data_IF_394212007711
#
_entry.id   IF_394212007711
#
_cell.length_a   1.000
_cell.length_b   1.000
_cell.length_c   1.000
_cell.angle_alpha   90.00
_cell.angle_beta   90.00
_cell.angle_gamma   90.00
#
_symmetry.space_group_name_H-M   'P 1'
#
loop_
_entity.id
_entity.type
_entity.pdbx_description
1 polymer ?
#
# COMPACT_ATOMS: atom_id res chain seq x y z
N UNK A 1 -7.56 24.74 -14.26
CA UNK A 1 -6.16 24.60 -14.08
C UNK A 1 -5.77 25.71 -13.85
N UNK A 2 -5.24 26.53 -14.87
CA UNK A 2 -4.45 27.69 -14.78
C UNK A 2 -4.90 28.47 -13.63
N UNK A 3 -5.94 28.86 -13.69
CA UNK A 3 -6.62 29.99 -12.17
C UNK A 3 -6.39 28.78 -10.74
N UNK A 4 -6.46 27.45 -10.98
CA UNK A 4 -5.86 27.17 -9.77
C UNK A 4 -4.51 27.02 -9.49
N UNK A 5 -4.12 26.73 -10.79
CA UNK A 5 -2.03 26.91 -10.01
C UNK A 5 -1.51 28.36 -9.71
N UNK A 6 -2.49 29.12 -10.26
CA UNK A 6 -1.77 30.52 -9.54
C UNK A 6 -2.39 30.68 -8.45
N UNK A 7 -3.75 30.17 -7.68
CA UNK A 7 -3.66 30.51 -6.44
C UNK A 7 -2.93 29.54 -5.72
N UNK A 8 -2.19 28.29 -5.95
CA UNK A 8 -1.36 27.54 -5.30
C UNK A 8 -0.01 28.20 -5.25
N UNK A 9 0.51 29.03 -6.79
CA UNK A 9 1.31 29.99 -6.41
C UNK A 9 1.24 31.38 -6.01
N UNK A 10 0.61 31.84 -5.72
CA UNK A 10 0.32 32.75 -4.69
C UNK A 10 0.04 32.50 -3.25
N UNK A 11 -0.57 31.58 -2.82
CA UNK A 11 -0.20 31.02 -1.71
C UNK A 11 1.26 30.59 -1.35
N UNK A 12 2.25 29.95 -2.06
CA UNK A 12 3.23 29.79 -1.62
C UNK A 12 4.53 31.33 -2.32
N UNK A 13 3.56 32.03 -2.85
CA UNK A 13 4.60 33.58 -2.96
C UNK A 13 4.32 33.88 -1.33
N UNK A 14 3.00 34.01 -1.15
CA UNK A 14 2.53 34.60 0.62
C UNK A 14 3.55 33.84 1.07
N UNK A 15 3.78 32.34 1.81
CA UNK A 15 4.62 31.87 2.44
C UNK A 15 6.17 31.99 1.87
N UNK A 16 6.47 32.08 1.05
CA UNK A 16 7.98 32.50 0.46
C UNK A 16 7.86 34.15 0.86
N UNK A 17 7.64 34.83 0.91
CA UNK A 17 7.78 36.69 1.70
C UNK A 17 7.76 36.55 3.25
N UNK A 18 7.24 35.28 3.72
CA UNK A 18 7.80 35.25 5.11
C UNK A 18 8.61 35.03 5.53
N UNK A 19 8.87 33.70 4.71
CA UNK A 19 9.96 33.02 5.08
C UNK A 19 11.68 33.79 5.06
N UNK A 20 11.60 34.88 3.78
CA UNK A 20 12.83 35.27 3.70
C UNK A 20 12.82 36.34 4.92
N UNK A 21 11.76 37.00 5.33
CA UNK A 21 11.77 38.03 6.50
C UNK A 21 12.27 37.86 7.90
N UNK A 22 12.82 36.24 7.92
CA UNK A 22 13.52 35.71 9.27
C UNK A 22 14.14 35.65 10.07
N UNK A 23 15.08 36.72 9.07
CA UNK A 23 16.46 36.87 9.34
C UNK A 23 17.20 38.05 10.47
N UNK A 24 15.86 38.80 11.28
CA UNK A 24 16.11 39.28 12.30
C UNK A 24 15.97 38.97 13.85
N UNK A 25 17.16 39.54 14.43
CA UNK A 25 17.54 38.72 15.84
C UNK A 25 16.38 38.80 16.99
N UNK A 26 16.35 37.72 17.92
CA UNK A 26 15.96 38.01 19.45
C UNK A 26 15.90 39.14 19.82
N UNK A 27 15.26 39.72 20.87
CA UNK A 27 14.66 40.48 21.40
C UNK A 27 13.91 39.54 22.52
N UNK A 28 13.66 40.15 23.89
CA UNK A 28 12.79 39.24 24.95
C UNK A 28 11.61 39.85 25.31
N UNK A 29 10.62 38.94 25.40
CA UNK A 29 9.41 38.85 25.57
C UNK A 29 9.02 39.61 26.87
N UNK A 30 8.45 40.87 26.42
CA UNK A 30 7.66 41.39 27.67
C UNK A 30 6.10 40.88 27.51
N UNK A 31 5.46 39.91 28.67
CA UNK A 31 4.30 39.98 28.62
C UNK A 31 3.70 40.83 28.53
N UNK A 32 2.52 41.53 27.24
CA UNK A 32 1.43 42.55 27.35
C UNK A 32 0.62 41.92 26.31
N UNK A 33 -0.65 41.95 26.97
CA UNK A 33 -2.23 41.96 26.43
C UNK A 33 -2.44 41.29 25.08
N UNK A 34 -3.56 40.27 25.15
CA UNK A 34 -4.51 39.79 24.80
C UNK A 34 -5.23 40.20 24.02
N UNK A 35 -5.23 40.39 22.50
CA UNK A 35 -6.13 41.40 21.91
C UNK A 35 -7.07 41.11 20.55
N UNK A 36 -8.01 41.56 20.53
CA UNK A 36 -8.62 41.51 19.68
C UNK A 36 -8.46 41.86 18.26
N UNK A 37 -8.16 41.27 17.11
CA UNK A 37 -7.76 41.67 15.55
C UNK A 37 -8.91 41.42 14.57
N UNK A 38 -9.36 43.03 14.49
CA UNK A 38 -10.12 42.84 13.05
C UNK A 38 -9.21 43.75 11.63
N UNK A 39 -9.05 42.56 10.90
CA UNK A 39 -8.41 43.17 9.83
C UNK A 39 -8.75 42.93 8.43
N UNK A 40 -8.56 44.09 7.84
CA UNK A 40 -9.07 43.83 6.40
C UNK A 40 -7.75 44.01 5.52
N UNK A 41 -6.62 43.77 5.80
CA UNK A 41 -5.38 43.64 4.76
C UNK A 41 -4.38 43.85 6.22
N UNK A 42 -3.16 42.98 5.39
CA UNK A 42 -1.80 42.58 5.88
C UNK A 42 -1.41 44.16 6.88
N UNK A 43 -1.64 45.39 6.52
CA UNK A 43 -1.04 47.01 7.33
C UNK A 43 -2.61 47.49 8.12
N UNK A 44 -3.79 46.96 7.71
CA UNK A 44 -5.04 47.26 7.77
C UNK A 44 -5.94 46.68 8.91
N UNK A 45 -5.06 46.40 10.04
CA UNK A 45 -5.53 46.00 11.06
C UNK A 45 -5.57 46.46 12.76
N UNK A 46 -6.21 46.44 13.83
CA UNK A 46 -6.05 46.78 15.00
C UNK A 46 -5.12 46.24 15.58
N UNK A 47 -4.57 45.08 15.06
CA UNK A 47 -2.93 44.51 15.82
C UNK A 47 -2.02 44.82 14.83
N UNK A 48 -1.22 45.54 15.14
CA UNK A 48 0.40 45.32 13.90
C UNK A 48 0.86 43.77 14.01
N UNK A 49 1.06 43.30 12.91
CA UNK A 49 2.26 41.99 12.59
C UNK A 49 3.77 42.25 13.42
N UNK A 50 4.25 43.19 13.64
CA UNK A 50 5.35 43.78 14.83
C UNK A 50 4.70 43.40 16.15
N UNK A 51 3.70 43.20 16.54
CA UNK A 51 3.72 43.15 17.90
C UNK A 51 3.71 41.88 18.82
N UNK A 52 4.46 41.71 19.71
CA UNK A 52 5.11 40.81 20.56
C UNK A 52 3.81 39.80 20.85
N UNK A 53 2.66 40.35 21.27
CA UNK A 53 1.38 40.78 21.63
C UNK A 53 0.78 39.21 21.18
N UNK A 54 -0.45 38.31 21.94
CA UNK A 54 -0.75 37.35 21.33
C UNK A 54 -2.63 37.97 20.89
N UNK A 55 -2.85 37.13 20.10
CA UNK A 55 -4.02 37.69 19.40
C UNK A 55 -5.80 36.62 19.90
N UNK A 56 -6.39 36.82 20.41
CA UNK A 56 -7.29 36.08 20.73
C UNK A 56 -8.80 36.03 20.04
N UNK A 57 -9.13 36.58 19.63
CA UNK A 57 -10.23 36.51 18.68
C UNK A 57 -9.58 37.49 17.04
N UNK A 58 -9.23 36.76 16.37
CA UNK A 58 -9.04 37.29 14.92
C UNK A 58 -10.38 37.13 14.18
N UNK A 59 -10.60 38.65 13.51
CA UNK A 59 -12.02 38.79 12.30
C UNK A 59 -11.05 39.46 11.13
N UNK A 60 -11.46 38.92 9.83
CA UNK A 60 -10.71 40.01 8.91
C UNK A 60 -11.09 38.79 7.19
N UNK A 61 -10.68 40.05 6.49
CA UNK A 61 -10.66 39.56 4.88
C UNK A 61 -9.31 38.81 4.90
N UNK A 62 -8.17 39.54 4.95
CA UNK A 62 -6.99 38.65 5.45
C UNK A 62 -6.25 39.40 6.67
N UNK A 63 -5.59 38.14 7.42
CA UNK A 63 -4.89 38.81 8.83
C UNK A 63 -3.70 38.31 8.44
N UNK A 64 -2.86 39.41 8.83
CA UNK A 64 -1.34 38.77 9.15
C UNK A 64 -1.44 39.31 10.86
N UNK A 65 -0.61 38.52 11.88
CA UNK A 65 -0.48 38.39 13.24
C UNK A 65 0.83 37.54 13.68
N UNK A 66 1.17 37.72 14.76
CA UNK A 66 2.65 37.51 15.33
C UNK A 66 2.21 35.60 15.90
N UNK A 67 0.98 35.98 17.06
CA UNK A 67 0.42 34.44 17.87
C UNK A 67 -1.01 34.63 17.43
N UNK A 68 -1.54 33.39 17.69
CA UNK A 68 -3.13 33.54 17.28
C UNK A 68 -3.41 32.48 18.79
N UNK A 69 -3.47 32.94 20.03
CA UNK A 69 -4.30 32.19 20.92
C UNK A 69 -5.55 31.38 21.09
N UNK A 70 -6.46 31.14 20.62
CA UNK A 70 -7.97 31.74 20.65
C UNK A 70 -8.71 31.25 19.03
N UNK A 71 -9.71 32.10 18.45
CA UNK A 71 -10.32 31.64 17.12
C UNK A 71 -9.77 32.91 16.36
N UNK A 72 -9.84 32.26 15.44
CA UNK A 72 -9.22 33.21 13.98
C UNK A 72 -10.60 33.16 13.03
N UNK A 73 -11.08 33.66 12.32
CA UNK A 73 -11.71 33.59 10.99
C UNK A 73 -11.75 34.81 10.12
N UNK A 74 -10.88 33.94 9.10
CA UNK A 74 -10.81 35.09 7.50
C UNK A 74 -11.50 34.96 6.54
N UNK A 75 -12.20 35.11 5.68
CA UNK A 75 -12.73 35.30 4.67
C UNK A 75 -12.13 34.64 3.47
N UNK A 76 -10.70 35.40 3.45
CA UNK A 76 -9.56 35.19 2.62
C UNK A 76 -8.78 34.13 2.94
N UNK A 77 -7.71 35.23 3.73
CA UNK A 77 -6.39 34.18 4.59
C UNK A 77 -6.01 34.25 5.67
N UNK A 78 -5.14 33.74 6.40
CA UNK A 78 -4.56 34.41 7.51
C UNK A 78 -2.83 33.91 7.28
N UNK A 79 -2.21 34.54 8.25
CA UNK A 79 -0.89 34.96 8.54
C UNK A 79 -0.41 34.53 9.79
N UNK A 80 -0.09 33.44 10.29
CA UNK A 80 0.38 33.61 11.75
C UNK A 80 2.19 33.81 11.87
N UNK A 81 2.78 34.42 12.31
CA UNK A 81 4.30 34.53 12.06
C UNK A 81 4.95 33.08 12.44
N UNK A 82 4.39 33.08 13.64
CA UNK A 82 4.90 32.29 15.29
C UNK A 82 3.88 31.24 15.00
N UNK A 83 2.95 30.74 16.71
CA UNK A 83 2.38 29.66 16.91
C UNK A 83 0.92 30.00 16.90
N UNK A 84 0.22 28.70 16.66
CA UNK A 84 -1.13 28.83 16.63
C UNK A 84 -1.51 28.20 17.62
N UNK A 85 -2.31 28.42 18.57
CA UNK A 85 -2.88 27.46 19.84
C UNK A 85 -4.23 27.83 19.58
N UNK A 86 -5.40 27.52 18.95
CA UNK A 86 -6.52 27.09 19.30
C UNK A 86 -7.37 26.46 18.01
N UNK A 87 -8.05 27.72 17.03
CA UNK A 87 -9.09 27.40 16.11
C UNK A 87 -8.77 28.67 14.73
N UNK A 88 -8.45 28.35 13.45
CA UNK A 88 -8.32 28.93 12.77
C UNK A 88 -9.02 28.74 11.32
N UNK A 89 -10.25 29.51 10.71
CA UNK A 89 -10.64 29.12 9.71
C UNK A 89 -10.35 30.17 8.45
N UNK A 90 -10.01 29.99 7.69
CA UNK A 90 -9.92 30.75 6.05
C UNK A 90 -10.16 30.13 4.74
N UNK A 91 -10.93 31.18 4.27
CA UNK A 91 -11.84 30.99 2.81
C UNK A 91 -10.94 30.10 1.80
N UNK A 92 -9.76 30.55 1.49
CA UNK A 92 -8.66 30.33 0.99
C UNK A 92 -7.17 29.47 1.55
N UNK A 93 -6.63 30.07 2.58
CA UNK A 93 -5.15 29.74 3.29
C UNK A 93 -5.23 29.98 4.81
N UNK A 94 -4.58 29.32 5.14
CA UNK A 94 -3.96 29.77 6.67
C UNK A 94 -2.64 29.25 6.86
N UNK A 95 -1.49 30.46 6.96
CA UNK A 95 -0.02 30.27 6.98
C UNK A 95 0.65 30.36 8.61
N UNK A 96 1.07 28.96 9.22
CA UNK A 96 1.43 29.26 10.72
C UNK A 96 2.74 29.09 10.44
N UNK A 97 3.68 30.10 10.60
CA UNK A 97 5.23 30.02 10.15
C UNK A 97 5.88 29.54 11.25
N UNK A 98 5.43 29.15 12.52
CA UNK A 98 6.09 28.30 13.66
C UNK A 98 4.70 26.67 14.01
N UNK A 99 4.74 26.56 15.30
CA UNK A 99 4.07 25.33 15.87
C UNK A 99 2.31 25.92 15.33
N UNK A 100 1.84 24.88 14.81
CA UNK A 100 0.16 24.67 15.03
C UNK A 100 -0.48 24.09 16.28
N UNK A 101 -1.24 23.78 17.19
CA UNK A 101 -1.83 23.35 17.93
C UNK A 101 -3.12 23.64 17.94
N UNK A 102 -4.22 22.44 17.62
CA UNK A 102 -5.60 23.05 17.58
C UNK A 102 -6.68 22.27 16.38
N UNK A 103 -7.33 23.66 15.65
CA UNK A 103 -8.02 23.03 14.56
C UNK A 103 -7.67 24.09 13.61
N UNK A 104 -7.37 24.07 12.50
CA UNK A 104 -7.31 24.46 11.13
C UNK A 104 -8.02 23.83 9.98
N UNK A 105 -8.58 25.31 9.51
CA UNK A 105 -9.18 25.12 8.06
C UNK A 105 -9.24 26.06 6.95
N UNK A 106 -8.74 25.29 5.94
CA UNK A 106 -8.79 26.30 4.76
C UNK A 106 -9.43 25.90 3.40
N UNK A 107 -9.88 26.57 2.23
CA UNK A 107 -10.29 25.90 1.56
C UNK A 107 -9.60 25.91 0.23
N UNK A 108 -8.54 26.19 0.40
CA UNK A 108 -7.46 25.90 -0.92
C UNK A 108 -6.10 24.78 0.07
N UNK A 109 -5.27 26.08 1.19
CA UNK A 109 -3.55 25.41 1.39
C UNK A 109 -3.91 25.57 3.38
N UNK A 110 -3.22 24.80 3.98
CA UNK A 110 -2.72 24.59 5.13
C UNK A 110 -1.66 24.77 5.50
N UNK A 111 -0.53 25.48 6.08
CA UNK A 111 0.82 25.12 6.19
C UNK A 111 1.60 25.72 7.27
N UNK A 112 1.87 24.99 8.05
CA UNK A 112 2.81 24.98 9.11
C UNK A 112 3.83 24.62 9.29
N UNK A 113 5.26 25.83 9.38
CA UNK A 113 6.35 26.09 9.15
C UNK A 113 7.02 24.83 10.19
N UNK A 114 6.78 24.56 11.58
CA UNK A 114 7.06 23.37 12.41
C UNK A 114 6.48 22.58 12.88
N UNK A 115 5.25 22.46 13.45
CA UNK A 115 4.89 21.26 13.90
C UNK A 115 3.62 21.26 13.90
N UNK A 116 2.79 20.29 13.83
CA UNK A 116 0.56 20.54 13.83
C UNK A 116 0.64 19.44 15.04
N UNK A 117 0.01 19.78 15.93
CA UNK A 117 -0.68 18.81 17.12
C UNK A 117 -2.33 19.26 17.10
N UNK A 118 -3.06 18.34 16.34
CA UNK A 118 -4.67 18.54 16.30
C UNK A 118 -4.96 18.18 14.83
N UNK A 119 -5.73 19.03 14.51
CA UNK A 119 -6.72 18.55 13.21
C UNK A 119 -6.61 19.91 11.97
N UNK A 120 -5.79 19.29 10.65
CA UNK A 120 -5.82 19.81 9.72
C UNK A 120 -6.72 19.82 8.72
N UNK A 121 -7.47 20.34 7.95
CA UNK A 121 -7.75 20.43 7.09
C UNK A 121 -7.98 21.45 6.17
N UNK A 122 -7.54 21.11 4.86
CA UNK A 122 -7.15 21.81 3.60
C UNK A 122 -7.53 21.13 2.39
N UNK A 123 -8.54 22.05 1.40
CA UNK A 123 -9.14 21.76 0.59
C UNK A 123 -8.25 21.27 -0.91
N UNK A 124 -7.25 21.95 -0.91
CA UNK A 124 -5.89 21.10 -1.81
C UNK A 124 -4.86 20.46 -1.01
N UNK A 125 -4.34 21.60 -0.83
CA UNK A 125 -3.18 20.95 -0.27
C UNK A 125 -2.55 21.53 1.44
N UNK A 126 -1.91 20.13 1.92
CA UNK A 126 -1.94 20.48 3.62
C UNK A 126 0.02 20.41 3.80
N UNK A 127 1.07 21.23 4.46
CA UNK A 127 2.10 21.42 4.51
C UNK A 127 2.76 21.15 6.12
N UNK A 128 2.94 20.34 6.90
CA UNK A 128 3.78 20.44 8.26
C UNK A 128 5.07 20.29 7.84
N UNK A 129 6.12 21.44 8.46
CA UNK A 129 7.22 21.42 8.23
C UNK A 129 8.25 20.30 8.76
N UNK A 130 7.86 19.48 10.26
CA UNK A 130 8.78 18.74 10.50
C UNK A 130 8.16 18.03 11.27
N UNK A 131 6.78 17.85 12.36
CA UNK A 131 5.88 17.24 13.41
C UNK A 131 4.78 16.72 12.65
N UNK A 132 3.80 15.88 12.51
CA UNK A 132 2.37 16.37 12.27
C UNK A 132 1.55 14.87 13.53
N UNK A 133 1.54 16.05 14.42
CA UNK A 133 0.45 14.83 15.55
C UNK A 133 -1.07 15.27 15.29
N UNK A 134 -1.82 14.07 15.16
CA UNK A 134 -3.34 14.03 15.12
C UNK A 134 -3.57 13.33 13.84
N UNK A 135 -4.80 14.32 13.06
CA UNK A 135 -5.26 14.35 11.68
C UNK A 135 -5.31 15.57 10.79
N UNK A 136 -4.61 14.77 9.40
CA UNK A 136 -3.90 16.05 8.39
C UNK A 136 -5.10 15.66 7.06
N UNK A 137 -5.84 16.34 6.39
CA UNK A 137 -6.68 15.73 5.20
C UNK A 137 -6.58 16.86 4.94
N UNK A 138 -6.21 16.43 3.54
CA UNK A 138 -6.03 17.56 1.90
C UNK A 138 -6.75 16.74 1.00
N UNK A 139 -7.34 17.56 0.07
CA UNK A 139 -8.53 17.02 -0.86
C UNK A 139 -7.09 16.24 -2.59
N UNK A 140 -5.85 17.31 -2.41
CA UNK A 140 -5.06 16.34 -3.17
C UNK A 140 -3.73 16.19 -2.67
N UNK A 141 -2.99 16.46 -1.84
CA UNK A 141 -2.06 16.58 -1.50
C UNK A 141 -1.64 16.86 0.16
N UNK A 142 -0.69 15.80 1.05
CA UNK A 142 -0.19 16.39 2.22
C UNK A 142 1.21 16.03 1.55
N UNK A 143 1.80 16.98 2.66
CA UNK A 143 3.19 16.77 2.77
C UNK A 143 3.79 17.13 4.15
N UNK A 144 3.93 16.27 5.19
CA UNK A 144 4.57 16.46 6.22
C UNK A 144 6.21 15.92 6.35
N UNK A 145 6.91 16.74 6.90
CA UNK A 145 8.44 16.37 7.17
C UNK A 145 8.64 15.25 7.65
N UNK A 146 9.95 15.23 8.70
CA UNK A 146 10.20 14.65 9.50
C UNK A 146 9.56 13.22 10.10
N UNK A 147 9.09 13.41 11.07
CA UNK A 147 7.84 12.54 11.72
C UNK A 147 6.57 12.96 12.19
N UNK A 148 5.81 12.05 11.40
CA UNK A 148 4.70 12.34 11.53
C UNK A 148 4.05 10.95 12.32
N UNK A 149 2.78 11.57 13.35
CA UNK A 149 1.95 10.08 14.13
C UNK A 149 0.84 10.80 14.13
N UNK A 150 -0.47 9.90 13.35
CA UNK A 150 -1.72 10.01 13.27
C UNK A 150 -2.29 9.64 12.08
N UNK A 151 -3.30 10.46 11.33
CA UNK A 151 -4.16 10.03 10.27
C UNK A 151 -3.86 10.77 9.46
N UNK A 152 -3.20 10.31 8.23
CA UNK A 152 -2.99 11.81 6.76
C UNK A 152 -3.70 10.94 6.02
N UNK A 153 -4.68 11.65 4.90
CA UNK A 153 -5.79 11.67 4.32
C UNK A 153 -5.43 12.54 3.31
N UNK A 154 -4.81 12.12 1.88
CA UNK A 154 -4.97 12.81 1.08
C UNK A 154 -5.68 12.08 -0.12
N UNK A 155 -6.48 12.85 -1.15
CA UNK A 155 -7.01 13.20 -2.04
C UNK A 155 -6.16 12.01 -2.73
N UNK A 156 -5.16 12.60 -3.85
CA UNK A 156 -4.80 11.72 -4.39
C UNK A 156 -2.89 11.63 -4.07
N UNK A 157 -2.15 12.17 -3.17
CA UNK A 157 -1.13 11.86 -2.72
C UNK A 157 -1.14 12.27 -1.02
N UNK A 158 0.24 11.51 0.03
CA UNK A 158 0.58 11.59 0.67
C UNK A 158 2.03 11.28 1.25
N UNK A 159 2.74 12.54 1.43
CA UNK A 159 4.62 12.49 1.51
C UNK A 159 4.74 12.77 2.91
N UNK A 160 5.20 12.02 3.08
CA UNK A 160 6.20 11.96 4.39
C UNK A 160 7.85 11.78 4.44
N UNK A 161 8.47 12.03 5.63
CA UNK A 161 9.58 12.07 5.52
C UNK A 161 10.26 10.79 6.71
N UNK A 162 11.13 10.74 7.78
CA UNK A 162 11.66 10.16 8.24
C UNK A 162 11.15 8.91 9.10
N UNK A 163 10.38 9.18 10.22
CA UNK A 163 9.26 7.96 10.54
C UNK A 163 7.76 8.52 10.73
N UNK A 164 7.28 7.65 10.14
CA UNK A 164 5.46 7.90 10.35
C UNK A 164 4.97 6.54 10.94
N UNK A 165 4.04 7.43 11.81
CA UNK A 165 3.05 6.25 12.42
C UNK A 165 1.35 6.37 12.43
N UNK A 166 1.53 5.42 12.44
CA UNK A 166 -1.06 5.47 12.39
C UNK A 166 -1.10 5.00 10.90
N UNK A 167 -2.23 5.40 10.34
CA UNK A 167 -2.62 5.50 9.24
C UNK A 167 -2.75 6.91 8.39
N UNK A 168 -2.23 6.06 6.93
CA UNK A 168 -1.98 6.69 5.70
C UNK A 168 -3.04 6.53 4.48
N UNK A 169 -4.27 7.54 4.56
CA UNK A 169 -4.85 7.16 2.95
C UNK A 169 -4.57 7.48 1.74
N UNK A 170 -4.50 7.77 0.42
CA UNK A 170 -3.98 8.28 -0.40
C UNK A 170 -5.04 7.56 -1.32
N UNK A 171 -5.83 8.27 -2.50
CA UNK A 171 -6.70 8.01 -4.14
C UNK A 171 -5.55 7.09 -5.11
N UNK A 172 -4.13 7.95 -5.16
CA UNK A 172 -3.21 7.06 -5.98
C UNK A 172 -2.01 6.80 -4.65
N UNK A 173 -0.94 7.38 -4.07
CA UNK A 173 -0.09 7.08 -3.70
C UNK A 173 0.08 7.78 -2.03
N UNK A 174 1.10 6.46 -1.06
CA UNK A 174 1.51 6.49 0.00
C UNK A 174 3.07 6.64 -0.44
N UNK A 175 3.42 7.80 0.01
CA UNK A 175 5.60 7.73 0.24
C UNK A 175 5.79 8.21 1.29
N UNK A 176 6.58 7.47 1.75
CA UNK A 176 7.58 7.42 3.03
C UNK A 176 8.78 7.49 2.96
N UNK A 177 9.88 8.33 3.20
CA UNK A 177 11.05 8.44 2.74
C UNK A 177 11.85 7.18 3.69
N UNK A 178 11.73 7.33 5.22
CA UNK A 178 11.73 6.56 6.00
C UNK A 178 11.57 5.39 6.84
N UNK A 179 11.10 4.75 7.77
CA UNK A 179 10.42 4.03 8.07
C UNK A 179 8.90 4.79 8.66
N UNK A 180 8.09 3.49 8.21
CA UNK A 180 6.53 3.62 8.59
C UNK A 180 5.91 2.29 9.16
N UNK A 181 5.05 2.83 10.34
CA UNK A 181 4.16 1.86 11.66
C UNK A 181 3.04 2.44 11.40
N UNK A 182 2.11 1.42 10.72
CA UNK A 182 1.24 1.09 11.22
C UNK A 182 0.10 0.95 9.52
N UNK A 183 -1.04 1.29 9.15
CA UNK A 183 -1.80 1.24 8.45
C UNK A 183 -1.70 2.01 6.82
N UNK A 184 -1.23 1.54 5.82
CA UNK A 184 -1.16 2.67 4.61
C UNK A 184 -2.03 2.17 3.60
N UNK A 185 -2.66 2.88 3.24
CA UNK A 185 -3.55 2.16 1.86
C UNK A 185 -3.86 3.09 0.77
N UNK A 186 -3.33 3.14 -0.22
CA UNK A 186 -3.67 3.92 -1.86
C UNK A 186 -4.30 3.06 -3.02
N UNK A 187 -4.72 3.95 -3.73
CA UNK A 187 -5.36 3.19 -5.00
C UNK A 187 -4.38 3.12 -5.50
N UNK A 188 -3.17 3.07 -5.64
CA UNK A 188 -2.51 2.35 -6.70
C UNK A 188 -1.04 2.31 -6.21
N UNK A 189 -0.49 3.08 -5.22
CA UNK A 189 1.49 2.83 -4.79
C UNK A 189 1.50 2.77 -3.31
N UNK A 190 2.22 2.36 -2.58
CA UNK A 190 2.85 2.70 -0.92
C UNK A 190 3.83 2.48 -1.53
N UNK A 191 4.96 3.17 -0.88
CA UNK A 191 6.36 3.00 -1.29
C UNK A 191 6.92 3.77 0.47
N UNK A 192 7.37 2.71 0.85
CA UNK A 192 8.46 2.87 2.27
C UNK A 192 10.04 2.85 2.01
N UNK A 193 10.46 3.65 1.92
CA UNK A 193 12.00 4.08 2.04
C UNK A 193 12.95 2.93 2.73
N UNK A 194 12.63 2.37 4.14
CA UNK A 194 13.38 2.10 4.97
C UNK A 194 12.51 0.54 5.27
N UNK A 195 11.92 0.87 6.61
CA UNK A 195 11.58 -0.66 7.12
C UNK A 195 9.72 0.13 7.34
N UNK A 196 8.95 -1.17 6.69
CA UNK A 196 7.57 -0.97 7.08
C UNK A 196 7.13 -1.91 8.75
N UNK A 197 6.65 -1.65 9.35
CA UNK A 197 6.02 -2.61 10.24
C UNK A 197 4.31 -2.16 10.24
N UNK A 198 3.59 -3.30 9.67
CA UNK A 198 2.12 -2.64 9.74
C UNK A 198 1.00 -3.30 7.95
N UNK A 199 0.46 -3.28 7.82
CA UNK A 199 0.07 -3.34 6.88
C UNK A 199 -0.41 -2.59 5.26
N UNK A 200 0.69 -2.50 4.63
CA UNK A 200 0.31 -2.15 2.78
C UNK A 200 -0.53 -2.62 2.21
N UNK A 201 -1.52 -1.27 1.69
CA UNK A 201 -2.95 -2.31 0.66
C UNK A 201 -2.92 -1.45 -0.32
N UNK A 202 -2.40 -1.46 -1.44
CA UNK A 202 -2.50 -0.95 -2.84
C UNK A 202 -2.80 -1.86 -4.26
N UNK A 203 -3.63 -1.12 -4.77
CA UNK A 203 -4.20 -1.83 -6.35
C UNK A 203 -3.36 -1.87 -7.00
N UNK A 204 -2.20 -1.72 -6.84
CA UNK A 204 -1.10 -2.02 -7.76
C UNK A 204 0.31 -2.63 -7.20
N UNK A 205 1.16 -1.69 -6.63
CA UNK A 205 1.92 -2.30 -5.79
C UNK A 205 2.41 -1.73 -4.46
N UNK A 206 3.15 -2.31 -3.40
CA UNK A 206 3.48 -2.23 -2.14
C UNK A 206 5.15 -2.02 -2.68
N UNK A 207 6.21 -0.88 -1.78
CA UNK A 207 7.05 -1.25 -1.93
C UNK A 207 8.04 -0.71 -1.00
N UNK A 208 8.83 -1.71 -0.59
CA UNK A 208 9.38 -1.98 0.78
C UNK A 208 10.65 -1.79 0.56
N UNK A 209 11.66 -0.70 0.60
CA UNK A 209 13.42 -0.70 0.79
C UNK A 209 13.90 -1.15 1.42
N UNK A 210 13.83 -1.65 2.55
CA UNK A 210 14.46 -2.42 3.74
C UNK A 210 13.49 -3.37 4.53
N UNK A 211 13.01 -3.38 5.64
CA UNK A 211 12.26 -4.68 5.90
C UNK A 211 10.82 -4.10 6.14
N UNK A 212 10.22 -5.45 5.15
CA UNK A 212 9.03 -5.03 5.38
C UNK A 212 8.12 -6.34 6.63
N UNK A 213 7.96 -5.92 7.85
CA UNK A 213 7.10 -6.63 9.03
C UNK A 213 5.77 -6.43 8.98
N UNK A 214 4.95 -7.58 8.94
CA UNK A 214 3.15 -7.08 8.91
C UNK A 214 2.61 -8.00 7.46
N UNK A 215 1.80 -7.30 6.82
CA UNK A 215 0.98 -7.48 6.03
C UNK A 215 1.03 -6.51 4.86
N UNK A 216 1.44 -7.05 3.11
CA UNK A 216 1.10 -6.63 1.97
C UNK A 216 0.61 -7.02 1.10
N UNK A 217 -0.56 -6.22 0.79
CA UNK A 217 -1.61 -7.07 -0.59
C UNK A 217 -1.88 -5.72 -1.52
N UNK A 218 -1.15 -6.27 -2.64
CA UNK A 218 -1.11 -5.77 -3.80
C UNK A 218 -1.04 -6.63 -5.11
N UNK A 219 -1.21 -6.41 -6.15
CA UNK A 219 -0.59 -7.08 -7.33
C UNK A 219 0.64 -7.30 -7.29
N UNK A 220 1.58 -6.21 -6.76
CA UNK A 220 2.92 -6.50 -6.94
C UNK A 220 3.36 -6.11 -5.72
N UNK A 221 4.24 -6.76 -4.93
CA UNK A 221 4.77 -6.91 -3.57
C UNK A 221 6.11 -6.73 -3.56
N UNK A 222 6.71 -5.62 -3.22
CA UNK A 222 8.61 -5.97 -2.99
C UNK A 222 8.93 -5.67 -1.67
N UNK A 223 10.28 -6.27 -1.41
CA UNK A 223 10.88 -5.67 -0.35
C UNK A 223 12.03 -6.07 -0.24
N UNK A 224 12.73 -5.58 0.20
CA UNK A 224 14.24 -6.32 0.63
C UNK A 224 14.46 -7.39 1.78
N UNK A 225 13.91 -7.24 2.51
CA UNK A 225 13.46 -8.52 3.69
C UNK A 225 12.17 -8.41 3.87
N UNK A 226 11.78 -9.51 4.00
CA UNK A 226 10.01 -9.60 4.24
C UNK A 226 9.73 -10.95 5.51
N UNK A 227 9.35 -10.12 6.43
CA UNK A 227 8.61 -10.59 7.88
C UNK A 227 7.09 -10.57 8.56
N UNK A 228 6.28 -11.82 7.73
CA UNK A 228 5.07 -11.45 7.60
C UNK A 228 4.55 -12.09 6.48
N UNK A 229 3.10 -11.80 5.79
CA UNK A 229 2.43 -12.03 4.70
C UNK A 229 2.18 -11.67 4.09
N UNK A 230 2.79 -11.87 2.79
CA UNK A 230 2.88 -10.99 1.00
C UNK A 230 1.58 -11.68 0.23
N UNK A 231 0.28 -11.34 0.15
CA UNK A 231 -1.06 -11.49 -1.03
C UNK A 231 -0.62 -10.71 -2.06
N UNK A 232 -0.08 -11.29 -3.26
CA UNK A 232 -0.18 -10.54 -4.65
C UNK A 232 0.01 -11.62 -5.77
N UNK A 233 -0.56 -11.16 -7.02
CA UNK A 233 -0.41 -11.59 -8.27
C UNK A 233 1.35 -12.10 -8.34
N UNK A 234 1.97 -11.22 -8.31
CA UNK A 234 3.97 -11.19 -7.76
C UNK A 234 4.64 -10.33 -6.67
N UNK A 235 5.12 -11.91 -5.59
CA UNK A 235 5.98 -11.39 -4.68
C UNK A 235 7.00 -11.43 -4.67
N UNK A 236 7.80 -10.22 -4.49
CA UNK A 236 9.17 -10.29 -4.59
C UNK A 236 9.99 -10.37 -2.96
N UNK A 237 11.12 -10.63 -2.51
CA UNK A 237 12.42 -10.48 -1.98
C UNK A 237 13.23 -10.91 -2.42
N UNK A 238 14.36 -9.81 -1.97
CA UNK A 238 15.77 -9.95 -2.17
C UNK A 238 16.86 -10.74 -1.07
N UNK A 239 16.54 -10.74 0.14
CA UNK A 239 17.52 -11.50 1.17
C UNK A 239 16.98 -12.53 1.67
N UNK A 240 15.66 -12.05 2.51
CA UNK A 240 15.09 -13.01 3.55
C UNK A 240 13.58 -12.77 3.73
N UNK A 241 13.00 -14.16 3.84
CA UNK A 241 11.93 -13.90 3.87
C UNK A 241 11.60 -15.06 5.41
N UNK A 242 10.79 -14.13 6.41
CA UNK A 242 10.75 -14.53 7.46
C UNK A 242 9.14 -14.77 7.45
N UNK A 243 8.51 -15.55 6.55
CA UNK A 243 6.76 -15.28 6.78
C UNK A 243 6.15 -16.33 5.83
N UNK A 244 4.66 -15.92 5.62
CA UNK A 244 4.55 -16.22 4.14
C UNK A 244 3.99 -15.95 2.94
N UNK A 245 4.38 -16.33 1.30
CA UNK A 245 3.69 -15.40 0.37
C UNK A 245 2.64 -15.97 -0.42
N UNK A 246 1.69 -15.43 -0.95
CA UNK A 246 0.86 -16.39 -1.52
C UNK A 246 0.47 -15.29 -2.52
N UNK A 247 0.93 -15.98 -3.84
CA UNK A 247 0.97 -15.16 -5.04
C UNK A 247 1.70 -16.65 -6.43
N UNK A 248 1.06 -15.67 -7.55
CA UNK A 248 1.38 -16.52 -8.89
C UNK A 248 2.59 -16.72 -9.14
N UNK A 249 3.27 -15.70 -9.14
CA UNK A 249 4.79 -15.72 -9.34
C UNK A 249 4.94 -15.53 -7.83
N UNK A 250 5.94 -15.95 -6.79
CA UNK A 250 6.64 -15.89 -6.14
C UNK A 250 8.22 -15.94 -6.04
N UNK A 251 8.73 -14.73 -6.28
CA UNK A 251 10.28 -14.60 -7.03
C UNK A 251 11.11 -14.53 -5.72
N UNK A 252 12.31 -14.91 -5.79
CA UNK A 252 13.76 -14.80 -5.09
C UNK A 252 14.76 -15.76 -5.46
N UNK A 253 15.66 -14.77 -5.50
CA UNK A 253 17.37 -15.35 -5.81
C UNK A 253 17.47 -16.54 -5.51
N UNK A 254 16.93 -17.28 -4.25
CA UNK A 254 17.38 -18.37 -4.37
C UNK A 254 15.31 -19.29 -4.90
N UNK A 255 15.17 -18.87 -5.46
CA UNK A 255 13.56 -19.42 -5.83
C UNK A 255 14.15 -20.77 -6.94
N UNK A 256 13.96 -21.99 -6.75
CA UNK A 256 14.10 -23.23 -7.46
C UNK A 256 12.70 -22.91 -8.38
N UNK A 257 13.02 -23.43 -9.98
CA UNK A 257 12.08 -23.41 -10.56
C UNK A 257 12.58 -25.25 -11.13
N UNK A 258 11.06 -26.10 -11.12
CA UNK A 258 11.00 -27.27 -10.87
C UNK A 258 10.83 -27.67 -11.91
N UNK A 259 10.88 -28.18 -13.27
CA UNK A 259 10.01 -28.77 -14.18
C UNK A 259 9.32 -30.81 -13.80
N UNK A 260 7.66 -30.38 -13.45
CA UNK A 260 7.05 -31.71 -13.45
C UNK A 260 6.78 -31.91 -14.85
N UNK A 261 6.68 -33.45 -14.58
CA UNK A 261 6.04 -33.99 -15.72
C UNK A 261 5.04 -35.03 -15.23
N UNK A 262 3.56 -35.30 -15.27
CA UNK A 262 3.12 -36.21 -14.51
C UNK A 262 1.76 -36.93 -15.29
N UNK A 263 1.62 -37.82 -15.14
CA UNK A 263 -0.51 -38.81 -15.28
C UNK A 263 -1.01 -39.04 -14.40
N UNK A 264 -1.91 -39.30 -14.99
CA UNK A 264 -2.97 -39.82 -13.80
C UNK A 264 -4.80 -39.70 -14.30
N UNK A 265 -5.06 -40.31 -13.61
CA UNK A 265 -6.80 -40.30 -14.02
C UNK A 265 -7.58 -39.46 -14.49
N UNK A 266 -6.68 -38.28 -13.74
CA UNK A 266 -7.87 -37.15 -14.30
C UNK A 266 -7.21 -36.27 -15.44
N UNK A 267 -5.93 -36.26 -15.72
CA UNK A 267 -5.42 -35.78 -17.05
C UNK A 267 -4.14 -36.83 -17.37
N UNK A 268 -4.51 -37.15 -18.75
CA UNK A 268 -3.61 -38.43 -18.83
C UNK A 268 -1.66 -37.60 -18.93
N UNK A 269 -1.84 -37.13 -19.42
CA UNK A 269 -0.21 -35.96 -19.16
C UNK A 269 0.03 -34.79 -18.96
N UNK A 270 0.47 -34.15 -18.38
CA UNK A 270 1.01 -33.25 -17.98
C UNK A 270 2.13 -32.42 -17.84
N UNK A 271 2.39 -31.14 -18.22
CA UNK A 271 3.65 -30.37 -17.96
C UNK A 271 3.80 -28.98 -16.81
N UNK A 272 4.44 -28.91 -15.74
CA UNK A 272 4.36 -28.15 -14.99
C UNK A 272 5.82 -27.20 -14.88
N UNK A 273 5.56 -26.15 -14.18
CA UNK A 273 6.68 -25.48 -13.41
C UNK A 273 6.21 -25.48 -12.15
N UNK A 274 7.37 -26.01 -11.34
CA UNK A 274 6.90 -25.33 -9.80
C UNK A 274 8.34 -24.51 -9.79
N UNK A 275 7.22 -23.21 -8.88
CA UNK A 275 8.51 -21.90 -8.29
C UNK A 275 8.33 -22.44 -6.50
N UNK A 276 9.62 -23.08 -6.21
CA UNK A 276 9.72 -23.74 -5.22
C UNK A 276 10.98 -22.90 -4.32
N UNK A 277 10.15 -22.36 -2.78
CA UNK A 277 10.77 -21.97 -1.99
C UNK A 277 11.28 -22.97 -1.17
N UNK A 278 11.54 -21.93 0.03
CA UNK A 278 12.06 -23.01 1.16
C UNK A 278 10.55 -24.43 1.98
N UNK A 279 9.90 -23.69 2.37
CA UNK A 279 8.41 -24.24 2.38
C UNK A 279 7.66 -24.80 2.01
N UNK A 280 7.20 -23.62 0.49
CA UNK A 280 6.23 -23.36 0.08
C UNK A 280 6.54 -23.24 -1.58
N UNK A 281 5.72 -23.96 -2.39
CA UNK A 281 5.79 -23.93 -3.45
C UNK A 281 4.56 -23.36 -4.45
N UNK A 282 4.63 -22.80 -5.37
CA UNK A 282 3.33 -22.82 -6.47
C UNK A 282 3.54 -23.75 -7.83
N UNK A 283 2.68 -24.76 -8.25
CA UNK A 283 2.84 -24.82 -9.47
C UNK A 283 1.83 -24.33 -10.77
N UNK A 284 2.49 -24.36 -12.05
CA UNK A 284 1.56 -23.52 -12.77
C UNK A 284 2.22 -24.47 -14.14
N UNK A 285 0.95 -25.01 -14.78
CA UNK A 285 1.21 -25.79 -15.35
C UNK A 285 -0.08 -25.90 -16.49
N UNK A 286 -0.02 -26.70 -17.59
CA UNK A 286 -1.26 -27.30 -18.45
C UNK A 286 -1.06 -28.58 -18.72
N UNK A 287 -2.15 -29.39 -19.02
CA UNK A 287 -2.33 -30.65 -19.51
C UNK A 287 -3.01 -30.90 -20.11
N UNK A 288 -3.19 -31.79 -20.73
CA UNK A 288 -4.76 -33.30 -22.26
C UNK A 288 -4.98 -34.14 -21.15
N UNK A 289 -6.22 -34.14 -21.13
CA UNK A 289 -7.15 -35.09 -21.26
C UNK A 289 -7.23 -36.32 -21.86
N UNK A 290 -7.00 -36.10 -22.89
CA UNK A 290 -6.78 -37.41 -24.51
C UNK A 290 -5.11 -37.41 -24.62
N UNK A 291 -4.72 -38.82 -25.50
CA UNK A 291 -3.50 -38.63 -25.85
C UNK A 291 -3.17 -38.89 -28.09
N UNK A 292 -4.54 -38.57 -27.41
CA UNK A 292 -4.78 -38.86 -29.67
C UNK A 292 -4.87 -37.13 -30.19
N UNK A 293 -3.53 -36.78 -30.59
CA UNK A 293 -3.67 -36.04 -31.17
C UNK A 293 -4.39 -35.63 -32.91
N UNK A 294 -5.54 -35.84 -32.56
CA UNK A 294 -6.32 -35.62 -33.99
C UNK A 294 -7.77 -35.19 -33.30
N UNK A 295 -8.29 -34.12 -33.96
CA UNK A 295 -8.94 -32.97 -34.03
C UNK A 295 -9.96 -32.60 -32.35
N UNK A 296 -9.63 -33.51 -31.58
CA UNK A 296 -10.00 -33.83 -29.93
C UNK A 296 -9.52 -33.17 -28.48
N UNK A 297 -8.42 -31.82 -29.18
CA UNK A 297 -8.00 -31.43 -28.10
C UNK A 297 -8.25 -30.71 -26.88
N UNK A 298 -7.76 -31.43 -25.95
CA UNK A 298 -8.74 -30.59 -24.51
C UNK A 298 -7.80 -30.07 -23.98
N UNK A 299 -7.54 -28.45 -23.67
CA UNK A 299 -6.42 -27.74 -22.72
C UNK A 299 -6.88 -27.68 -21.23
N UNK A 300 -6.04 -28.21 -20.57
CA UNK A 300 -6.18 -28.00 -19.27
C UNK A 300 -5.29 -26.97 -17.98
N UNK A 301 -5.20 -26.11 -18.07
CA UNK A 301 -4.69 -25.16 -17.09
C UNK A 301 -4.66 -25.22 -15.66
N UNK A 302 -3.36 -25.51 -15.00
CA UNK A 302 -3.89 -25.63 -13.42
C UNK A 302 -2.63 -24.76 -12.71
N UNK A 303 -2.96 -24.30 -11.43
CA UNK A 303 -2.45 -23.37 -10.64
C UNK A 303 -2.73 -23.85 -9.16
N UNK A 304 -1.89 -24.04 -8.70
CA UNK A 304 -1.27 -24.71 -7.38
C UNK A 304 -0.51 -24.29 -6.20
N UNK A 305 -1.02 -24.28 -5.13
CA UNK A 305 -0.39 -23.37 -3.91
C UNK A 305 -0.16 -24.76 -2.91
N UNK A 306 1.05 -25.26 -2.60
CA UNK A 306 1.12 -25.64 -1.38
C UNK A 306 1.83 -25.33 -0.25
N UNK A 307 2.63 -26.90 0.60
CA UNK A 307 3.66 -26.49 1.51
C UNK A 307 4.16 -28.04 1.39
N UNK A 308 5.98 -27.75 1.37
CA UNK A 308 6.52 -29.56 1.45
C UNK A 308 7.20 -29.49 3.01
N UNK A 309 6.91 -30.39 3.49
CA UNK A 309 8.24 -30.67 4.59
C UNK A 309 8.64 -31.61 4.59
N UNK A 310 10.13 -31.97 5.05
CA UNK A 310 10.99 -33.07 5.05
C UNK A 310 10.57 -34.05 6.25
N UNK A 311 9.67 -35.50 5.29
CA UNK A 311 9.90 -36.39 6.39
C UNK A 311 11.09 -37.39 6.95
N UNK A 312 11.70 -37.80 6.15
CA UNK A 312 12.76 -38.11 6.03
C UNK A 312 14.25 -37.78 5.09
N UNK A 313 15.50 -37.50 5.46
CA UNK A 313 16.45 -37.67 4.85
C UNK A 313 15.82 -36.95 2.71
N UNK A 314 15.69 -38.22 2.16
CA UNK A 314 14.93 -37.78 1.01
C UNK A 314 13.48 -38.27 0.56
N UNK A 315 12.58 -37.69 1.21
CA UNK A 315 11.23 -38.38 1.19
C UNK A 315 11.20 -37.00 1.99
N UNK A 316 9.84 -36.65 0.78
CA UNK A 316 9.19 -35.33 1.35
C UNK A 316 7.65 -35.33 1.01
N UNK A 317 6.76 -34.84 1.82
CA UNK A 317 5.17 -34.99 2.06
C UNK A 317 4.72 -33.65 1.37
N UNK A 318 3.90 -33.34 0.50
CA UNK A 318 3.58 -32.04 0.49
C UNK A 318 1.76 -32.12 0.53
N UNK A 319 1.32 -30.49 1.15
CA UNK A 319 -0.32 -30.47 0.56
C UNK A 319 -0.27 -29.69 -0.03
N UNK A 320 -1.45 -29.73 -1.22
CA UNK A 320 -1.42 -28.34 -2.31
C UNK A 320 -3.40 -28.48 -2.10
N UNK A 321 -3.59 -26.50 -2.45
CA UNK A 321 -4.34 -26.55 -3.06
C UNK A 321 -4.50 -26.45 -4.66
N UNK A 322 -5.41 -26.72 -5.09
CA UNK A 322 -5.32 -26.17 -6.65
C UNK A 322 -6.60 -26.33 -7.51
N UNK A 323 -6.02 -25.11 -8.13
CA UNK A 323 -7.62 -24.80 -9.07
C UNK A 323 -7.31 -25.20 -10.82
N UNK A 324 -8.16 -25.86 -10.89
CA UNK A 324 -7.77 -26.35 -12.87
C UNK A 324 -8.67 -25.90 -13.40
N UNK A 325 -8.90 -25.23 -14.54
CA UNK A 325 -9.47 -24.87 -15.78
C UNK A 325 -9.44 -25.49 -16.74
N UNK A 326 -10.36 -26.25 -17.49
CA UNK A 326 -10.62 -27.15 -18.98
C UNK A 326 -11.72 -26.32 -19.84
N UNK A 327 -11.01 -26.26 -20.95
CA UNK A 327 -11.77 -25.56 -22.33
C UNK A 327 -11.31 -26.69 -23.00
N UNK A 328 -12.60 -27.45 -23.68
CA UNK A 328 -13.14 -28.19 -24.63
C UNK A 328 -12.73 -27.54 -25.78
N UNK A 329 -12.33 -27.59 -26.80
CA UNK A 329 -12.22 -26.07 -27.81
C UNK A 329 -12.97 -26.49 -28.92
N UNK A 330 -13.58 -27.80 -28.84
CA UNK A 330 -14.59 -28.23 -30.34
C UNK A 330 -15.29 -29.63 -30.12
N UNK A 331 -16.09 -29.33 -28.72
CA UNK A 331 -17.11 -30.44 -28.56
C UNK A 331 -18.36 -30.17 -28.38
N UNK A 332 -19.30 -29.72 -29.65
CA UNK A 332 -20.55 -29.07 -29.11
C UNK A 332 -21.72 -30.36 -29.38
N UNK A 333 -21.42 -31.57 -29.52
CA UNK A 333 -22.26 -32.73 -30.49
C UNK A 333 -22.33 -34.05 -28.61
N UNK A 334 -21.58 -34.31 -28.03
CA UNK A 334 -21.77 -34.99 -26.68
C UNK A 334 -22.14 -34.86 -25.53
N UNK A 335 -22.72 -33.78 -25.22
CA UNK A 335 -23.65 -33.53 -23.97
C UNK A 335 -22.15 -33.08 -22.86
N UNK A 336 -20.56 -32.60 -22.84
CA UNK A 336 -20.07 -32.22 -22.19
C UNK A 336 -20.06 -30.78 -21.95
N UNK A 337 -19.79 -29.98 -20.74
CA UNK A 337 -19.73 -28.38 -20.26
C UNK A 337 -18.24 -27.90 -21.16
N UNK A 338 -18.81 -27.24 -21.72
CA UNK A 338 -17.85 -26.50 -22.82
C UNK A 338 -16.85 -25.66 -21.77
N UNK A 339 -16.74 -25.52 -19.89
CA UNK A 339 -15.87 -24.61 -19.43
C UNK A 339 -16.57 -25.29 -18.17
N UNK A 340 -15.13 -26.34 -17.40
CA UNK A 340 -15.28 -26.48 -15.85
C UNK A 340 -14.16 -25.86 -15.14
N UNK A 341 -14.75 -25.49 -14.05
CA UNK A 341 -13.52 -25.83 -12.68
C UNK A 341 -13.82 -26.70 -12.07
N UNK A 342 -12.03 -26.72 -11.18
CA UNK A 342 -12.26 -27.92 -10.26
C UNK A 342 -11.25 -27.15 -9.31
N UNK A 343 -11.99 -27.26 -8.20
CA UNK A 343 -11.01 -27.00 -6.90
C UNK A 343 -10.55 -28.67 -6.15
N UNK A 344 -9.21 -28.33 -6.15
CA UNK A 344 -8.43 -30.24 -5.59
C UNK A 344 -7.49 -29.36 -4.22
N UNK A 345 -7.87 -31.03 -3.87
CA UNK A 345 -6.96 -30.90 -2.64
C UNK A 345 -6.34 -32.36 -2.75
N UNK A 346 -5.28 -32.06 -2.42
CA UNK A 346 -3.97 -33.03 -2.56
C UNK A 346 -3.55 -33.12 -1.53
N UNK A 347 -2.53 -34.32 -1.48
CA UNK A 347 -0.88 -34.75 -0.33
C UNK A 347 -0.61 -35.75 -1.93
N UNK A 348 0.69 -34.83 -1.64
CA UNK A 348 1.78 -35.75 -2.16
C UNK A 348 3.13 -36.17 -1.56
N UNK A 349 3.76 -37.23 -2.25
CA UNK A 349 4.37 -38.29 -1.25
C UNK A 349 6.04 -37.80 -2.18
N UNK A 350 7.10 -37.19 -2.26
CA UNK A 350 7.49 -37.02 -3.09
C UNK A 350 9.39 -37.90 -2.56
N UNK A 351 10.04 -38.53 -3.54
CA UNK A 351 11.06 -39.04 -3.36
C UNK A 351 12.69 -38.46 -4.31
N UNK A 352 13.51 -37.67 -3.68
CA UNK A 352 14.63 -37.34 -3.82
C UNK A 352 15.60 -38.77 -4.57
N UNK A 353 15.76 -39.07 -5.82
CA UNK A 353 16.78 -40.18 -6.15
C UNK A 353 17.98 -39.03 -6.39
N UNK A 354 17.80 -38.36 -6.70
CA UNK A 354 19.27 -37.59 -7.17
C UNK A 354 19.18 -35.74 -6.62
N UNK A 355 20.10 -35.05 -6.88
CA UNK A 355 19.52 -33.23 -6.58
C UNK A 355 19.04 -32.82 -7.67
N UNK A 356 18.86 -33.69 -8.92
CA UNK A 356 18.03 -32.72 -10.49
C UNK A 356 17.10 -34.12 -10.94
N UNK A 357 16.63 -35.21 -9.92
CA UNK A 357 15.06 -35.79 -10.17
C UNK A 357 14.83 -36.53 -9.03
N UNK A 358 13.26 -36.21 -8.93
CA UNK A 358 12.66 -36.80 -7.90
C UNK A 358 11.10 -37.84 -8.45
N UNK A 359 10.59 -38.62 -7.77
CA UNK A 359 9.20 -39.37 -8.07
C UNK A 359 8.78 -39.03 -7.60
N UNK A 360 7.41 -38.32 -7.70
CA UNK A 360 6.44 -38.10 -7.09
C UNK A 360 4.68 -38.79 -6.78
N UNK A 361 4.56 -39.19 -6.15
CA UNK A 361 2.84 -39.83 -5.91
C UNK A 361 1.99 -38.94 -5.10
N UNK A 362 0.93 -38.35 -5.82
CA UNK A 362 -0.06 -37.44 -5.67
C UNK A 362 -1.53 -38.36 -5.03
N UNK A 363 -1.95 -38.49 -3.82
CA UNK A 363 -3.41 -38.60 -3.98
C UNK A 363 -4.66 -37.28 -3.36
N UNK A 364 -5.52 -36.94 -3.97
CA UNK A 364 -6.58 -36.08 -3.59
C UNK A 364 -8.21 -36.34 -4.54
N UNK A 365 -8.53 -35.29 -3.85
CA UNK A 365 -10.00 -35.45 -4.00
C UNK A 365 -10.39 -33.96 -4.83
N UNK A 366 -10.49 -34.12 -6.23
CA UNK A 366 -11.43 -32.99 -6.98
C UNK A 366 -12.99 -32.57 -6.49
N UNK A 367 -13.69 -31.58 -6.60
CA UNK A 367 -14.72 -31.21 -6.76
C UNK A 367 -14.93 -30.26 -8.13
N UNK A 368 -15.46 -30.83 -9.31
CA UNK A 368 -15.94 -30.11 -10.48
C UNK A 368 -16.72 -29.47 -10.70
N UNK A 369 -17.24 -27.55 -10.75
CA UNK A 369 -18.39 -27.25 -11.00
C UNK A 369 -18.34 -26.69 -12.03
N UNK A 370 -19.64 -26.64 -12.47
CA UNK A 370 -20.01 -25.90 -14.09
C UNK A 370 -20.36 -24.47 -13.59
N UNK A 371 -19.27 -23.16 -15.03
CA UNK A 371 -19.73 -21.97 -15.06
C UNK A 371 -20.98 -21.55 -14.55
N UNK A 372 -22.13 -22.15 -15.54
CA UNK A 372 -23.03 -21.53 -15.93
C UNK A 372 -24.25 -21.77 -14.99
N UNK A 373 -24.05 -22.95 -13.95
CA UNK A 373 -24.86 -23.71 -12.83
C UNK A 373 -24.95 -24.13 -11.77
N UNK A 374 -25.73 -23.90 -10.85
CA UNK A 374 -25.58 -24.05 -9.31
C UNK A 374 -25.92 -26.17 -9.06
N UNK A 375 -25.02 -26.72 -9.95
CA UNK A 375 -24.85 -28.01 -10.01
C UNK A 375 -22.97 -28.54 -9.86
N UNK A 376 -22.94 -29.68 -9.01
CA UNK A 376 -21.62 -30.46 -9.14
C UNK A 376 -21.91 -31.29 -10.25
N UNK A 377 -20.50 -31.46 -11.09
CA UNK A 377 -20.21 -32.41 -12.34
C UNK A 377 -20.21 -33.59 -12.10
N UNK A 378 -18.59 -33.42 -10.67
CA UNK A 378 -18.32 -35.47 -10.54
C UNK A 378 -17.58 -34.94 -9.37
N UNK A 379 -17.64 -35.68 -8.33
CA UNK A 379 -16.67 -35.99 -7.47
C UNK A 379 -15.60 -37.08 -7.27
N UNK A 380 -14.56 -36.96 -7.95
CA UNK A 380 -13.13 -37.92 -8.13
C UNK A 380 -11.74 -37.87 -6.93
N UNK A 381 -12.12 -38.95 -6.58
CA UNK A 381 -10.42 -39.56 -6.19
C UNK A 381 -9.53 -39.33 -7.26
N UNK A 382 -8.20 -38.33 -6.86
CA UNK A 382 -7.44 -37.92 -7.70
C UNK A 382 -6.35 -38.91 -7.86
N UNK A 383 -5.45 -39.49 -8.49
CA UNK A 383 -4.23 -40.28 -8.36
C UNK A 383 -3.36 -39.78 -9.89
N UNK A 384 -2.46 -39.26 -9.13
CA UNK A 384 -0.90 -38.78 -10.15
C UNK A 384 -0.11 -39.61 -9.69
N UNK A 385 1.01 -39.63 -10.85
CA UNK A 385 2.28 -39.81 -10.77
C UNK A 385 3.39 -39.43 -11.93
N UNK A 386 3.97 -39.00 -11.37
CA UNK A 386 5.56 -38.30 -12.40
C UNK A 386 6.72 -38.24 -11.82
N UNK A 387 7.35 -37.45 -12.23
CA UNK A 387 8.91 -37.19 -11.97
C UNK A 387 8.93 -35.44 -11.54
N UNK A 388 10.37 -35.02 -11.13
CA UNK A 388 10.22 -33.86 -11.17
C UNK A 388 11.94 -33.73 -11.29
N UNK A 389 11.65 -32.98 -12.25
CA UNK A 389 13.04 -32.52 -12.99
C UNK A 389 13.96 -31.33 -12.57
N UNK A 390 15.08 -31.01 -12.93
CA UNK A 390 15.80 -29.79 -12.60
C UNK A 390 16.39 -29.56 -11.11
N UNK A 391 17.24 -28.67 -10.51
CA UNK A 391 17.75 -28.94 -9.20
C UNK A 391 16.95 -28.42 -7.90
N UNK A 392 17.31 -29.36 -7.31
CA UNK A 392 16.64 -29.38 -5.52
C UNK A 392 17.46 -28.56 -4.36
#
# INVERSE_FOLDING_TARGET
>A
MKRIFSFICLSLLLAGTVVYAQTDKLRPARKERAGINLSLWKNLATQRTDTVGSTFLNLGIFSAMNRLNGLGVNVLGSVTGRDMNGMQFSGISNIVGGSMRGIQVAGITNINGDNLCGLSVSGLVGITGNHAQGVVFSGLVNIAGDNSNGVIIGGLLNITGEKTGGVQLAGLANISGGDFAGVTTSGLLNVVGNNMKGIQISGLGNITGGTATGIQLAPLNVAVRAKGLQIGLVNYYKEKLDGFQLGLVNANPDTQVQMMLFGGNATKLNMAARFKNELFYTILGGGTHYLDFSDKFSGALFYRAGLELPLYKQLFISGDLGYQHVETFKNKDYGFPARLYSLQTRINLEYRLTERLGVFVTGGYGWDRYYNRNANFDKGVIVEGGIVLFKY
#
